data_IF_655693181437
#
_entry.id   IF_655693181437
#
_cell.length_a   1.000
_cell.length_b   1.000
_cell.length_c   1.000
_cell.angle_alpha   90.00
_cell.angle_beta   90.00
_cell.angle_gamma   90.00
#
_symmetry.space_group_name_H-M   'P 1'
#
loop_
_entity.id
_entity.type
_entity.pdbx_description
1 polymer ?
#
# COMPACT_ATOMS: atom_id res chain seq x y z
N UNK A 1 14.26 18.57 6.47
CA UNK A 1 13.21 18.04 7.28
C UNK A 1 12.70 19.32 8.04
N UNK A 2 13.61 19.68 9.29
CA UNK A 2 13.19 20.52 10.18
C UNK A 2 12.19 21.36 10.05
N UNK A 3 12.85 22.50 8.71
CA UNK A 3 12.14 23.68 8.32
C UNK A 3 10.70 22.74 7.78
N UNK A 4 10.76 21.68 7.29
CA UNK A 4 9.17 21.40 6.18
C UNK A 4 8.07 20.60 7.45
N UNK A 5 9.11 19.92 8.45
CA UNK A 5 8.14 19.62 10.06
C UNK A 5 7.46 20.77 10.42
N UNK A 6 8.29 21.86 10.51
CA UNK A 6 7.93 22.88 11.17
C UNK A 6 6.46 23.59 10.34
N UNK A 7 6.85 23.50 9.19
CA UNK A 7 5.91 24.10 8.30
C UNK A 7 4.29 23.34 8.01
N UNK A 8 4.51 22.15 8.02
CA UNK A 8 3.32 21.47 7.96
C UNK A 8 2.49 20.20 9.19
N UNK A 9 3.94 20.53 10.01
CA UNK A 9 3.44 19.53 11.36
C UNK A 9 4.10 18.05 11.12
N UNK A 10 3.70 16.93 11.75
CA UNK A 10 4.15 15.72 12.30
C UNK A 10 3.12 14.76 11.34
N UNK A 11 3.67 14.14 10.57
CA UNK A 11 2.69 13.20 9.98
C UNK A 11 1.59 12.57 10.46
N UNK A 12 0.43 12.27 10.57
CA UNK A 12 -0.41 11.13 11.52
C UNK A 12 -0.01 9.80 10.81
N UNK A 13 0.30 8.96 11.94
CA UNK A 13 0.79 7.84 11.54
C UNK A 13 -0.55 6.42 10.89
N UNK A 14 -0.75 6.18 10.45
CA UNK A 14 -1.14 5.19 8.96
C UNK A 14 -1.44 3.64 9.27
N UNK A 15 -2.01 3.11 10.15
CA UNK A 15 -2.15 1.69 10.71
C UNK A 15 -3.10 1.01 10.43
N UNK A 16 -3.29 -0.20 9.97
CA UNK A 16 -4.62 -1.06 9.56
C UNK A 16 -4.57 -2.58 10.00
N UNK A 17 -5.27 -3.08 10.77
CA UNK A 17 -5.44 -4.57 10.97
C UNK A 17 -4.68 -5.43 9.37
N UNK A 18 -3.51 -6.08 10.11
CA UNK A 18 -2.66 -7.15 8.87
C UNK A 18 -4.24 -8.38 8.70
N UNK A 19 -4.39 -8.57 7.08
CA UNK A 19 -4.91 -9.69 7.13
C UNK A 19 -5.59 -9.30 5.80
N UNK A 20 -6.71 -10.38 5.47
CA UNK A 20 -7.31 -9.98 4.05
C UNK A 20 -8.18 -8.69 3.10
N UNK A 21 -8.54 -7.92 4.55
CA UNK A 21 -8.91 -6.71 4.34
C UNK A 21 -8.18 -5.75 3.56
N UNK A 22 -6.86 -5.74 4.26
CA UNK A 22 -5.74 -4.57 3.82
C UNK A 22 -5.07 -4.76 2.95
N UNK A 23 -4.88 -6.27 2.52
CA UNK A 23 -4.34 -6.33 1.23
C UNK A 23 -5.40 -6.18 -0.31
N UNK A 24 -6.31 -6.10 0.21
CA UNK A 24 -7.70 -6.32 -0.75
C UNK A 24 -7.62 -4.29 -1.22
N UNK A 25 -7.65 -4.14 -0.10
CA UNK A 25 -7.94 -2.48 0.20
C UNK A 25 -6.23 -1.65 -0.42
N UNK A 26 -5.42 -2.33 -0.55
CA UNK A 26 -4.42 -2.22 -0.92
C UNK A 26 -4.26 -2.49 -3.00
N UNK A 27 -4.78 -3.94 -2.98
CA UNK A 27 -5.00 -3.96 -4.26
C UNK A 27 -6.16 -2.69 -4.83
N UNK A 28 -7.62 -2.82 -4.24
CA UNK A 28 -7.59 -1.79 -4.66
C UNK A 28 -7.43 0.02 -5.05
N UNK A 29 -6.36 0.41 -4.13
CA UNK A 29 -5.90 1.88 -4.17
C UNK A 29 -4.62 1.72 -5.24
N UNK A 30 -4.50 0.46 -5.88
CA UNK A 30 -3.59 0.65 -7.52
C UNK A 30 -3.93 1.22 -8.29
N UNK A 31 -3.05 2.53 -8.82
CA UNK A 31 -3.09 3.05 -10.24
C UNK A 31 -4.63 4.23 -9.91
N UNK A 32 -4.78 4.19 -8.93
CA UNK A 32 -6.28 5.02 -9.13
C UNK A 32 -5.91 6.24 -7.58
N UNK A 33 -6.90 7.11 -7.46
CA UNK A 33 -6.56 8.34 -6.31
C UNK A 33 -7.18 8.02 -5.54
N UNK A 34 -6.82 8.42 -4.10
CA UNK A 34 -6.84 8.25 -2.71
C UNK A 34 -8.44 8.01 -2.48
N UNK A 35 -9.01 8.84 -2.99
CA UNK A 35 -10.54 9.57 -3.35
C UNK A 35 -11.08 8.64 -4.04
N UNK A 36 -10.81 7.92 -5.39
CA UNK A 36 -11.32 6.76 -5.81
C UNK A 36 -11.55 5.74 -4.90
N UNK A 37 -10.14 5.23 -4.88
CA UNK A 37 -9.64 4.10 -3.67
C UNK A 37 -10.81 4.14 -2.58
N UNK A 38 -10.91 5.01 -2.12
CA UNK A 38 -11.83 5.18 -0.35
C UNK A 38 -13.27 4.63 -0.91
N UNK A 39 -13.75 5.20 -2.34
CA UNK A 39 -15.13 5.24 -2.54
C UNK A 39 -15.82 3.71 -3.38
N UNK A 40 -14.76 3.63 -4.03
CA UNK A 40 -14.66 1.47 -4.01
C UNK A 40 -14.89 1.14 -3.21
N UNK A 41 -13.56 1.24 -2.10
CA UNK A 41 -13.77 -0.04 -1.00
C UNK A 41 -14.99 -0.14 -0.14
N UNK A 42 -15.34 1.60 0.05
CA UNK A 42 -16.91 1.76 0.74
C UNK A 42 -17.97 0.92 0.13
N UNK A 43 -18.11 1.01 -0.90
CA UNK A 43 -19.39 0.55 -2.07
C UNK A 43 -18.89 -1.38 -1.66
N UNK A 44 -17.50 -1.70 -2.14
CA UNK A 44 -17.34 -3.40 -1.76
C UNK A 44 -17.96 -3.44 -0.21
N UNK A 45 -17.15 -2.83 0.77
CA UNK A 45 -17.88 -3.19 2.40
C UNK A 45 -18.88 -2.97 2.53
N UNK A 46 -20.06 -2.50 1.69
CA UNK A 46 -20.95 -2.18 2.31
C UNK A 46 -22.18 -3.63 1.34
N UNK A 47 -21.42 -3.68 0.26
CA UNK A 47 -22.14 -4.96 -0.71
C UNK A 47 -21.80 -5.95 -0.41
N UNK A 48 -20.21 -6.63 0.87
CA UNK A 48 -20.35 -7.55 1.22
C UNK A 48 -20.79 -7.52 2.37
N UNK A 49 -22.04 -6.56 2.98
CA UNK A 49 -22.65 -6.47 4.53
C UNK A 49 -21.57 -5.99 5.27
N UNK A 50 -20.19 -5.61 5.84
CA UNK A 50 -19.27 -5.09 6.42
C UNK A 50 -18.33 -6.58 6.25
N UNK A 51 -18.61 -7.14 6.05
CA UNK A 51 -17.79 -8.57 6.16
C UNK A 51 -16.65 -8.78 5.00
N UNK A 52 -15.41 -7.95 5.48
CA UNK A 52 -14.39 -8.24 4.42
C UNK A 52 -13.66 -9.28 4.03
N UNK A 53 -14.30 -10.77 4.34
CA UNK A 53 -13.13 -11.83 4.27
C UNK A 53 -13.31 -12.64 2.48
N UNK A 54 -12.29 -13.39 2.61
CA UNK A 54 -12.18 -13.92 1.41
C UNK A 54 -13.50 -15.16 1.00
N UNK A 55 -13.85 -15.78 1.83
CA UNK A 55 -15.11 -16.60 1.39
C UNK A 55 -16.24 -15.60 1.27
N UNK A 56 -16.61 -14.58 1.78
CA UNK A 56 -17.42 -14.13 1.34
C UNK A 56 -17.98 -13.24 -0.29
N UNK A 57 -16.05 -12.94 -0.51
CA UNK A 57 -16.18 -12.07 -1.89
C UNK A 57 -16.14 -13.38 -2.59
N UNK A 58 -15.84 -14.74 -2.32
CA UNK A 58 -15.81 -15.88 -3.06
C UNK A 58 -17.15 -16.02 -3.70
N UNK A 59 -18.34 -15.84 -2.71
CA UNK A 59 -19.29 -15.95 -3.09
C UNK A 59 -20.60 -14.44 -4.49
N UNK A 60 -19.28 -13.57 -4.31
CA UNK A 60 -20.14 -12.84 -5.51
C UNK A 60 -19.73 -12.94 -6.43
N UNK A 61 -20.95 -13.04 -7.71
CA UNK A 61 -20.40 -13.08 -9.05
C UNK A 61 -19.42 -11.77 -9.58
N UNK A 62 -19.08 -11.49 -10.55
CA UNK A 62 -18.03 -10.81 -11.07
C UNK A 62 -18.75 -9.50 -11.56
N UNK A 63 -20.38 -9.46 -11.43
CA UNK A 63 -21.09 -8.62 -12.48
C UNK A 63 -21.68 -7.96 -10.89
N UNK A 64 -21.54 -8.54 -9.57
CA UNK A 64 -22.16 -7.69 -8.42
C UNK A 64 -20.14 -7.11 -8.18
N UNK A 65 -19.32 -7.73 -8.07
CA UNK A 65 -18.03 -6.99 -7.91
C UNK A 65 -17.89 -6.09 -8.71
N UNK A 66 -18.65 -5.52 -9.99
CA UNK A 66 -18.31 -4.77 -11.12
C UNK A 66 -19.22 -3.71 -10.68
N UNK A 67 -20.60 -3.85 -10.49
CA UNK A 67 -21.79 -3.26 -9.61
C UNK A 67 -20.64 -2.31 -8.27
N UNK A 68 -19.71 -2.88 -7.60
CA UNK A 68 -19.04 -2.23 -6.77
C UNK A 68 -18.07 -1.00 -6.92
N UNK A 69 -17.70 -1.33 -8.51
CA UNK A 69 -16.92 -0.78 -8.67
C UNK A 69 -15.51 -1.05 -9.42
N UNK A 70 -15.48 -2.31 -9.33
CA UNK A 70 -14.15 -2.97 -9.63
C UNK A 70 -13.81 -3.27 -11.05
N UNK A 71 -12.70 -2.65 -11.71
CA UNK A 71 -12.23 -3.59 -12.65
C UNK A 71 -12.28 -5.18 -13.12
N UNK A 72 -11.76 -5.37 -13.96
CA UNK A 72 -11.79 -6.76 -14.27
C UNK A 72 -10.52 -7.17 -13.76
N UNK A 73 -9.23 -6.29 -13.66
CA UNK A 73 -7.82 -6.89 -13.40
C UNK A 73 -8.23 -6.82 -11.95
N UNK A 74 -8.64 -6.00 -11.26
CA UNK A 74 -8.91 -5.45 -10.05
C UNK A 74 -9.55 -6.60 -9.20
N UNK A 75 -11.26 -7.89 -9.86
CA UNK A 75 -11.82 -8.63 -9.43
C UNK A 75 -10.55 -9.83 -9.57
N UNK A 76 -9.79 -9.91 -10.92
CA UNK A 76 -8.97 -11.04 -10.61
C UNK A 76 -8.01 -11.34 -10.08
N UNK A 77 -7.48 -10.16 -9.16
CA UNK A 77 -6.61 -9.78 -8.33
C UNK A 77 -7.33 -10.09 -6.82
N UNK A 78 -8.45 -9.52 -6.80
CA UNK A 78 -9.17 -9.86 -5.84
C UNK A 78 -9.48 -11.61 -5.21
N UNK A 79 -9.64 -12.76 -6.56
CA UNK A 79 -10.05 -13.79 -6.09
C UNK A 79 -8.54 -14.49 -5.96
N UNK A 80 -7.48 -13.74 -6.78
CA UNK A 80 -6.17 -14.73 -6.51
C UNK A 80 -6.01 -14.18 -4.75
N UNK A 81 -6.10 -13.25 -4.81
CA UNK A 81 -5.56 -13.16 -2.94
C UNK A 81 -6.30 -13.97 -2.27
N UNK A 82 -7.81 -14.29 -2.29
CA UNK A 82 -8.64 -15.26 -1.85
C UNK A 82 -8.57 -16.57 -1.80
N UNK A 83 -8.24 -17.16 -3.29
CA UNK A 83 -7.80 -18.58 -3.49
C UNK A 83 -6.44 -18.75 -3.02
N UNK A 84 -5.17 -17.72 -3.02
CA UNK A 84 -4.10 -17.98 -2.25
C UNK A 84 -4.10 -18.48 -0.79
N UNK A 85 -5.26 -17.14 0.22
CA UNK A 85 -5.49 -17.67 1.48
C UNK A 85 -6.16 -18.97 1.93
N UNK A 86 -7.31 -19.01 1.26
CA UNK A 86 -8.35 -19.89 1.98
C UNK A 86 -7.55 -21.52 1.23
N UNK A 87 -6.72 -21.69 -0.02
CA UNK A 87 -6.35 -22.60 -0.75
C UNK A 87 -4.61 -23.11 0.10
N UNK A 88 -4.17 -21.91 1.27
CA UNK A 88 -3.23 -22.20 2.23
C UNK A 88 -1.93 -21.89 1.10
N UNK A 89 -1.84 -21.04 -0.06
CA UNK A 89 -0.52 -20.78 -0.74
C UNK A 89 0.32 -19.67 -0.33
N UNK A 90 -0.93 -18.74 0.85
CA UNK A 90 0.19 -18.06 1.30
C UNK A 90 -0.78 -18.20 2.96
N UNK A 91 0.19 -18.11 3.74
CA UNK A 91 -0.05 -18.16 5.17
C UNK A 91 0.36 -16.80 5.55
N UNK A 92 -0.26 -16.25 6.59
CA UNK A 92 -0.21 -14.60 6.49
C UNK A 92 0.58 -14.18 7.86
N UNK A 93 -0.26 -15.48 9.05
CA UNK A 93 0.59 -15.74 10.27
C UNK A 93 1.95 -16.18 9.91
N UNK A 94 2.52 -16.92 9.14
CA UNK A 94 4.02 -17.19 9.04
C UNK A 94 4.79 -15.89 8.09
N UNK A 95 3.86 -14.80 6.94
CA UNK A 95 4.61 -13.48 6.41
C UNK A 95 4.78 -12.60 7.52
N UNK A 96 3.80 -12.84 8.87
CA UNK A 96 3.85 -11.48 9.80
C UNK A 96 5.12 -12.15 10.57
N UNK A 97 5.74 -13.27 10.80
CA UNK A 97 6.85 -13.71 11.76
C UNK A 97 8.51 -13.43 10.58
N UNK A 98 8.21 -13.47 9.40
CA UNK A 98 9.88 -13.40 8.61
C UNK A 98 10.16 -11.66 8.72
N UNK A 99 11.25 -11.71 8.05
CA UNK A 99 12.20 -10.86 7.69
C UNK A 99 11.36 -10.14 6.66
N UNK A 100 11.77 -8.32 6.13
CA UNK A 100 10.88 -8.21 5.11
C UNK A 100 11.43 -8.71 3.81
N UNK A 101 12.31 -8.88 3.51
CA UNK A 101 12.55 -9.53 2.10
C UNK A 101 11.97 -11.09 1.77
N UNK A 102 12.38 -11.72 2.33
CA UNK A 102 11.15 -13.10 2.00
C UNK A 102 9.59 -12.91 2.71
N UNK A 103 9.43 -11.76 3.33
CA UNK A 103 8.08 -11.51 3.81
C UNK A 103 7.74 -11.15 2.24
N UNK A 104 8.01 -9.69 2.22
CA UNK A 104 7.64 -9.61 0.44
C UNK A 104 7.70 -10.66 -0.96
N UNK A 105 8.74 -11.07 -0.58
CA UNK A 105 9.31 -12.11 -1.76
C UNK A 105 7.42 -13.05 -1.63
N UNK A 106 6.83 -13.43 0.03
CA UNK A 106 5.95 -13.93 -0.07
C UNK A 106 4.81 -13.67 -0.67
N UNK A 107 4.38 -12.36 -0.17
CA UNK A 107 3.59 -11.32 -0.94
C UNK A 107 3.56 -11.47 -2.42
N UNK A 108 4.37 -11.18 -3.16
CA UNK A 108 4.69 -11.06 -4.39
C UNK A 108 4.29 -12.42 -4.73
N UNK A 109 3.67 -13.94 -4.36
CA UNK A 109 3.89 -14.86 -5.04
C UNK A 109 2.37 -15.28 -5.79
N UNK A 110 1.49 -14.25 -5.01
CA UNK A 110 -0.22 -13.50 -5.07
C UNK A 110 0.09 -12.49 -6.52
N UNK A 111 -1.00 -13.17 -7.68
CA UNK A 111 -1.54 -12.31 -8.89
C UNK A 111 -1.63 -11.34 -8.23
N UNK A 112 -0.94 -9.87 -8.76
CA UNK A 112 -1.68 -8.71 -8.21
C UNK A 112 -1.09 -7.89 -6.74
N UNK A 113 -0.32 -8.55 -6.37
CA UNK A 113 0.62 -7.99 -5.58
C UNK A 113 2.21 -8.04 -6.19
N UNK A 114 2.44 -6.59 -6.35
CA UNK A 114 4.15 -6.00 -6.48
C UNK A 114 5.10 -6.27 -5.23
N UNK A 115 5.76 -5.47 -5.46
CA UNK A 115 6.65 -5.11 -4.43
C UNK A 115 5.92 -4.20 -3.70
N UNK A 116 5.92 -3.02 -4.93
CA UNK A 116 5.13 -2.03 -4.09
C UNK A 116 3.87 -1.98 -3.05
N UNK A 117 2.83 -3.02 -3.92
CA UNK A 117 1.94 -3.57 -2.41
C UNK A 117 2.48 -4.66 -1.18
N UNK A 118 3.35 -5.32 -1.42
CA UNK A 118 3.68 -6.08 -0.21
C UNK A 118 4.72 -4.79 0.64
N UNK A 119 5.10 -3.75 0.23
CA UNK A 119 6.10 -2.77 1.25
C UNK A 119 4.89 -1.85 1.92
N UNK A 120 4.09 -1.78 0.82
CA UNK A 120 3.07 -1.08 1.75
C UNK A 120 2.04 -1.67 2.75
N UNK A 121 1.62 -3.10 2.52
CA UNK A 121 1.43 -4.34 3.91
C UNK A 121 2.30 -4.07 4.80
N UNK A 122 3.66 -4.43 5.00
CA UNK A 122 4.75 -4.58 5.84
C UNK A 122 4.71 -3.14 6.59
N UNK A 123 4.44 -1.73 5.96
CA UNK A 123 4.75 -0.61 6.76
C UNK A 123 3.05 0.05 7.07
N UNK A 124 2.40 -0.39 6.59
CA UNK A 124 0.35 0.05 7.28
C UNK A 124 -0.04 -1.42 8.19
N UNK A 125 0.54 -2.48 8.25
CA UNK A 125 -0.11 -3.41 8.56
C UNK A 125 0.65 -4.26 9.64
N UNK A 126 2.32 -4.19 9.55
CA UNK A 126 3.19 -5.05 10.36
C UNK A 126 3.66 -4.16 11.47
N UNK A 127 3.35 -2.71 10.44
CA UNK A 127 4.13 -1.63 11.44
C UNK A 127 5.64 -1.55 11.19
N UNK A 128 5.91 -1.88 10.07
CA UNK A 128 7.76 -2.44 10.15
C UNK A 128 8.38 -1.39 9.51
N UNK A 129 9.12 -0.51 10.72
CA UNK A 129 10.13 0.90 10.59
C UNK A 129 11.18 1.08 9.15
N UNK A 130 11.40 0.42 8.61
CA UNK A 130 12.20 0.18 7.24
C UNK A 130 11.76 -0.25 6.33
N UNK A 131 10.18 -1.31 6.23
CA UNK A 131 9.37 -1.16 5.16
C UNK A 131 9.54 0.60 4.38
N UNK A 132 10.06 0.20 3.32
CA UNK A 132 9.73 1.96 1.98
C UNK A 132 9.56 1.77 0.69
N UNK A 133 8.58 1.45 0.43
CA UNK A 133 7.95 1.64 -1.00
C UNK A 133 8.39 2.78 -2.24
N UNK A 134 9.54 2.33 -2.48
CA UNK A 134 9.95 3.21 -3.57
C UNK A 134 9.52 3.47 -4.75
N UNK A 135 9.08 2.55 -4.97
CA UNK A 135 8.08 2.39 -6.20
C UNK A 135 6.65 4.00 -6.62
N UNK A 136 6.83 4.14 -5.19
CA UNK A 136 5.22 4.99 -5.29
C UNK A 136 5.80 6.28 -5.70
N UNK A 137 4.75 6.48 -6.53
CA UNK A 137 4.87 8.19 -7.38
C UNK A 137 4.92 9.53 -6.10
N UNK A 138 4.08 9.38 -5.29
CA UNK A 138 3.97 10.49 -4.46
C UNK A 138 5.52 10.69 -3.15
N UNK A 139 5.85 9.55 -3.50
CA UNK A 139 7.57 9.35 -2.57
C UNK A 139 8.38 9.83 -3.02
N UNK A 140 8.20 9.31 -4.71
CA UNK A 140 9.14 10.18 -5.44
C UNK A 140 9.20 11.45 -5.73
N UNK A 141 7.94 12.03 -5.84
CA UNK A 141 8.06 13.59 -5.96
C UNK A 141 7.88 14.10 -4.99
N UNK A 142 7.64 13.85 -3.47
CA UNK A 142 8.11 14.01 -2.07
C UNK A 142 9.42 14.55 -2.00
N UNK A 143 10.15 13.28 -2.41
CA UNK A 143 11.89 13.18 -2.21
C UNK A 143 12.54 14.58 -3.23
N UNK A 144 11.49 14.66 -4.51
CA UNK A 144 12.46 15.48 -5.82
C UNK A 144 11.72 16.75 -4.77
N UNK A 145 11.09 17.30 -4.14
CA UNK A 145 10.64 18.91 -3.88
C UNK A 145 11.74 18.93 -3.02
N UNK A 146 11.41 17.57 -1.94
CA UNK A 146 12.12 17.70 -0.34
C UNK A 146 14.09 18.19 -0.72
N UNK A 147 14.11 17.63 -1.89
CA UNK A 147 15.99 17.85 -2.15
C UNK A 147 16.26 18.84 -3.38
N UNK A 148 15.23 19.62 -3.52
CA UNK A 148 14.83 20.55 -5.00
C UNK A 148 15.78 19.96 -6.28
N UNK A 149 15.36 17.99 -6.68
CA UNK A 149 15.99 17.81 -7.93
C UNK A 149 15.18 18.25 -8.91
N UNK A 150 15.65 18.62 -10.22
CA UNK A 150 15.00 18.57 -11.39
C UNK A 150 13.76 17.65 -11.81
N UNK A 151 13.80 16.50 -11.33
CA UNK A 151 13.51 15.24 -11.64
C UNK A 151 13.18 13.77 -10.71
N UNK A 152 11.82 13.34 -10.52
CA UNK A 152 11.76 12.70 -9.48
C UNK A 152 12.60 11.72 -9.73
N UNK A 153 13.05 10.87 -8.66
CA UNK A 153 14.68 9.46 -9.00
C UNK A 153 13.37 8.25 -9.14
N UNK A 154 14.26 7.81 -10.20
CA UNK A 154 13.37 6.45 -10.62
C UNK A 154 13.75 5.54 -9.11
N UNK A 155 12.64 4.33 -8.98
CA UNK A 155 12.56 3.73 -7.58
C UNK A 155 14.13 3.24 -7.34
N UNK A 156 14.23 2.88 -8.14
CA UNK A 156 15.91 2.09 -7.65
C UNK A 156 16.76 2.79 -7.39
N UNK A 157 16.92 4.12 -7.72
CA UNK A 157 17.28 5.47 -7.48
C UNK A 157 17.44 6.15 -6.27
N UNK A 158 15.52 6.22 -5.93
CA UNK A 158 15.60 6.77 -4.74
C UNK A 158 15.93 5.34 -3.64
N UNK A 159 15.53 4.01 -3.54
CA UNK A 159 16.23 2.79 -2.94
C UNK A 159 17.73 3.50 -2.32
N UNK A 160 18.37 3.59 -3.30
CA UNK A 160 20.07 3.98 -2.92
C UNK A 160 19.91 5.04 -2.37
N UNK A 161 19.48 5.93 -2.83
CA UNK A 161 19.56 7.45 -2.25
C UNK A 161 18.75 7.81 -0.47
N UNK A 162 18.24 6.34 -0.53
CA UNK A 162 17.48 6.59 0.76
C UNK A 162 17.96 5.36 2.27
N UNK A 163 18.99 4.81 1.33
CA UNK A 163 19.97 3.66 2.30
C UNK A 163 20.37 3.86 3.28
N UNK A 164 20.70 5.23 3.58
CA UNK A 164 21.23 5.71 5.14
C UNK A 164 20.18 6.49 6.30
N UNK A 165 19.07 6.19 5.56
CA UNK A 165 17.99 6.48 6.36
C UNK A 165 17.31 5.46 7.45
N UNK A 166 18.21 4.38 6.73
CA UNK A 166 17.67 2.90 7.41
C UNK A 166 18.12 2.80 9.52
N UNK A 167 17.65 2.26 10.28
CA UNK A 167 16.58 1.48 10.18
C UNK A 167 15.06 2.56 10.08
N UNK A 168 14.37 3.69 9.86
CA UNK A 168 13.87 4.56 10.13
C UNK A 168 12.73 4.99 8.56
N UNK A 169 12.96 4.32 7.47
CA UNK A 169 12.81 4.91 5.96
C UNK A 169 11.43 4.52 5.67
N UNK A 170 10.39 3.95 6.94
CA UNK A 170 9.20 3.72 6.72
C UNK A 170 8.81 5.26 7.12
N UNK A 171 9.23 6.24 8.17
CA UNK A 171 8.94 7.41 9.01
C UNK A 171 9.03 8.40 8.03
N UNK A 172 10.45 8.49 7.00
CA UNK A 172 10.52 9.20 6.01
C UNK A 172 9.52 8.84 5.27
N UNK A 173 8.95 7.68 5.32
CA UNK A 173 7.86 7.63 3.73
C UNK A 173 6.64 7.72 4.26
N UNK A 174 6.17 8.01 5.75
CA UNK A 174 4.91 8.73 6.16
C UNK A 174 5.18 10.42 5.96
N UNK A 175 6.60 11.08 6.33
CA UNK A 175 6.78 12.65 6.01
C UNK A 175 6.74 13.06 4.79
N UNK A 176 7.24 11.93 3.48
CA UNK A 176 7.36 12.30 2.25
C UNK A 176 5.74 12.46 1.81
N UNK A 177 5.02 11.15 2.13
CA UNK A 177 3.29 11.67 1.50
C UNK A 177 3.04 12.60 2.08
N UNK A 178 3.36 12.75 3.69
CA UNK A 178 2.74 14.47 3.97
C UNK A 178 2.96 15.91 3.46
N UNK A 179 4.37 15.63 3.50
CA UNK A 179 4.74 16.97 2.27
C UNK A 179 4.33 16.44 0.91
N UNK A 180 4.22 15.59 0.03
CA UNK A 180 3.89 15.85 -1.18
C UNK A 180 2.15 15.90 -0.79
N UNK A 181 1.06 15.89 -0.15
CA UNK A 181 -0.28 16.03 -0.09
C UNK A 181 0.31 18.01 0.69
N UNK A 182 0.87 18.37 0.98
CA UNK A 182 1.02 19.77 1.77
C UNK A 182 2.05 20.70 0.85
N UNK A 183 2.03 21.04 -0.38
CA UNK A 183 2.93 21.28 -1.43
C UNK A 183 3.27 22.89 -1.02
N UNK A 184 4.28 23.37 -0.79
CA UNK A 184 4.57 24.76 -0.59
C UNK A 184 3.51 26.19 -1.33
N UNK A 185 2.90 26.64 -0.63
CA UNK A 185 2.56 28.10 -1.49
C UNK A 185 3.33 28.55 -2.51
N UNK A 186 3.26 28.65 -3.60
CA UNK A 186 3.50 29.13 -4.70
C UNK A 186 4.19 30.86 -4.32
#
# INVERSE_FOLDING_TARGET
VARELARIGAPARRHRPPGFATLLRIILGQQVSVQAAAAMWRRLEAGLGGVVEPAVLAERSDAELRAFGLSRQKISYARALATALDGGGLDLGRVHRMADAPAIAALTTVKGIGVWSAEIYLLFALGRGDAFPAGDLALRIGYQRLKRLDAAPAPAALRALTEAWSPYRGAAAHFLWHSYANPPLE
#
